data_IF_831758262735
#
_entry.id   IF_831758262735
#
_cell.length_a   1.000
_cell.length_b   1.000
_cell.length_c   1.000
_cell.angle_alpha   90.00
_cell.angle_beta   90.00
_cell.angle_gamma   90.00
#
_symmetry.space_group_name_H-M   'P 1'
#
loop_
_entity.id
_entity.type
_entity.pdbx_description
1 polymer ?
#
# COMPACT_ATOMS: atom_id res chain seq x y z
N UNK A 1 -4.18 -33.34 58.93
CA UNK A 1 -4.06 -33.04 56.76
C UNK A 1 -4.63 -32.24 56.48
N UNK A 2 -3.97 -30.84 56.39
CA UNK A 2 -4.32 -29.04 55.99
C UNK A 2 -5.14 -29.42 54.34
N UNK A 3 -6.09 -28.96 54.44
CA UNK A 3 -6.42 -28.47 52.86
C UNK A 3 -6.19 -26.99 52.72
N UNK A 4 -5.88 -26.76 51.62
CA UNK A 4 -5.73 -25.28 51.21
C UNK A 4 -6.01 -25.10 49.74
N UNK A 5 -7.45 -25.04 49.05
CA UNK A 5 -7.93 -23.59 49.26
C UNK A 5 -6.99 -23.02 48.18
N UNK A 6 -7.12 -23.20 46.74
CA UNK A 6 -7.14 -21.39 46.13
C UNK A 6 -6.15 -21.01 46.69
N UNK A 7 -5.40 -20.62 45.90
CA UNK A 7 -4.58 -19.55 45.14
C UNK A 7 -5.75 -18.57 43.93
N UNK A 8 -6.41 -17.80 44.61
CA UNK A 8 -6.66 -16.45 43.87
C UNK A 8 -5.82 -15.87 43.20
N UNK A 9 -4.89 -15.71 41.56
CA UNK A 9 -4.22 -15.42 41.40
C UNK A 9 -5.07 -13.35 41.04
N UNK A 10 -5.02 -12.26 42.40
CA UNK A 10 -5.48 -11.46 42.05
C UNK A 10 -4.62 -10.79 40.86
N UNK A 11 -5.44 -10.95 39.48
CA UNK A 11 -4.80 -9.60 38.72
C UNK A 11 -4.62 -8.30 39.15
N UNK A 12 -4.06 -7.83 38.99
CA UNK A 12 -3.15 -6.24 39.45
C UNK A 12 -4.39 -5.62 39.45
N UNK A 13 -5.26 -5.01 39.86
CA UNK A 13 -6.39 -3.74 39.14
C UNK A 13 -5.28 -2.63 38.06
N UNK A 14 -5.71 -2.66 37.07
CA UNK A 14 -5.20 -1.78 35.76
C UNK A 14 -5.64 -0.29 35.98
N UNK A 15 -5.29 0.03 38.07
CA UNK A 15 -5.77 1.15 37.83
C UNK A 15 -5.85 2.57 36.72
N UNK A 16 -6.33 2.85 35.61
CA UNK A 16 -5.85 3.68 34.75
C UNK A 16 -5.67 4.93 35.59
N UNK A 17 -4.57 5.33 34.98
CA UNK A 17 -3.73 6.65 35.73
C UNK A 17 -4.91 7.72 35.66
N UNK A 18 -4.73 8.62 36.95
CA UNK A 18 -5.98 9.66 36.76
C UNK A 18 -4.72 10.96 35.89
N UNK A 19 -5.92 11.71 35.71
CA UNK A 19 -5.56 13.35 35.63
C UNK A 19 -4.55 13.95 36.41
N UNK A 20 -4.70 13.67 37.70
CA UNK A 20 -3.73 14.15 38.96
C UNK A 20 -2.70 13.47 38.97
N UNK A 21 -2.28 12.25 38.43
CA UNK A 21 -1.20 11.71 37.82
C UNK A 21 -0.20 12.07 36.80
N UNK A 22 -1.30 12.72 35.71
CA UNK A 22 -0.62 13.22 34.35
C UNK A 22 0.02 14.36 34.92
N UNK A 23 -0.53 15.09 35.44
CA UNK A 23 -0.39 16.57 35.98
C UNK A 23 0.69 16.50 36.70
N UNK A 24 1.22 15.63 37.74
CA UNK A 24 2.21 15.43 38.59
C UNK A 24 3.64 14.64 37.53
N UNK A 25 3.08 14.09 36.10
CA UNK A 25 4.39 13.58 35.50
C UNK A 25 4.88 14.68 34.86
N UNK A 26 4.03 15.73 34.46
CA UNK A 26 4.65 17.49 34.02
C UNK A 26 5.28 18.08 34.78
N UNK A 27 4.71 17.78 36.31
CA UNK A 27 5.70 18.67 36.83
C UNK A 27 7.32 18.00 36.99
N UNK A 28 7.63 17.27 36.94
CA UNK A 28 8.86 16.01 36.71
C UNK A 28 10.24 17.01 37.95
N UNK A 29 9.55 16.83 38.85
CA UNK A 29 10.59 17.72 39.93
C UNK A 29 10.79 19.14 40.23
N UNK A 30 10.19 19.87 39.14
CA UNK A 30 9.85 21.42 39.48
C UNK A 30 8.78 22.12 40.75
N UNK A 31 9.76 23.12 41.24
CA UNK A 31 8.58 23.51 42.99
C UNK A 31 7.43 24.04 42.00
N UNK A 32 6.32 23.99 42.78
CA UNK A 32 4.88 24.01 42.58
C UNK A 32 4.74 25.54 42.23
N UNK A 33 5.78 26.25 42.85
CA UNK A 33 5.90 27.71 42.28
C UNK A 33 6.39 27.60 41.46
N UNK A 34 7.49 27.23 40.84
CA UNK A 34 7.95 27.84 39.79
C UNK A 34 7.03 27.69 38.58
N UNK A 35 6.33 26.08 38.94
CA UNK A 35 5.50 25.78 38.10
C UNK A 35 3.84 26.41 37.51
N UNK A 36 3.63 27.28 38.75
CA UNK A 36 2.53 28.06 38.89
C UNK A 36 2.85 29.28 38.09
N UNK A 37 3.78 29.67 38.36
CA UNK A 37 4.52 30.86 37.20
C UNK A 37 4.47 30.57 35.85
N UNK A 38 4.94 29.12 35.19
CA UNK A 38 5.53 28.61 33.95
C UNK A 38 3.71 28.30 33.69
N UNK A 39 3.00 28.08 34.24
CA UNK A 39 1.52 28.03 33.54
C UNK A 39 0.38 29.08 33.97
N UNK A 40 0.81 30.11 34.53
CA UNK A 40 0.18 31.15 34.76
C UNK A 40 -1.33 30.97 35.12
N UNK A 41 -0.82 30.14 36.29
CA UNK A 41 -2.26 29.56 37.55
C UNK A 41 -2.05 29.94 38.99
N UNK A 42 -2.82 30.31 39.84
CA UNK A 42 -2.68 30.47 40.83
C UNK A 42 -1.78 29.34 41.59
N UNK A 43 -1.29 29.55 42.55
CA UNK A 43 -0.07 28.67 43.45
C UNK A 43 -1.21 27.54 44.32
N UNK A 44 -2.57 28.44 44.84
CA UNK A 44 -3.08 28.13 45.37
C UNK A 44 -4.28 26.84 44.46
N UNK A 45 -4.49 27.47 43.51
CA UNK A 45 -5.20 26.59 42.61
C UNK A 45 -4.63 25.29 42.11
N UNK A 46 -3.20 25.27 41.81
CA UNK A 46 -2.23 24.38 41.66
C UNK A 46 -2.43 23.10 42.47
N UNK A 47 -2.25 23.72 44.06
CA UNK A 47 -1.84 23.32 45.27
C UNK A 47 -3.34 22.58 45.43
N UNK A 48 -4.71 22.84 45.21
CA UNK A 48 -5.69 21.97 45.57
C UNK A 48 -5.80 20.77 44.38
N UNK A 49 -5.69 21.34 42.74
CA UNK A 49 -5.50 19.92 42.01
C UNK A 49 -4.55 18.78 42.58
N UNK A 50 -3.70 19.20 43.36
CA UNK A 50 -2.34 18.20 43.92
C UNK A 50 -2.59 17.47 45.15
N UNK A 51 -3.02 18.07 45.81
CA UNK A 51 -2.99 18.08 47.89
C UNK A 51 -4.86 17.71 47.48
N UNK A 52 -5.70 18.64 47.04
CA UNK A 52 -7.12 18.63 47.90
C UNK A 52 -7.73 17.14 46.95
N UNK A 53 -7.29 16.54 45.75
CA UNK A 53 -7.92 16.30 44.73
C UNK A 53 -9.36 17.14 44.12
N UNK A 54 -8.94 18.39 44.01
CA UNK A 54 -10.20 18.97 43.14
C UNK A 54 -9.99 18.65 41.53
N UNK A 55 -10.77 18.63 41.06
CA UNK A 55 -10.90 18.18 39.29
C UNK A 55 -10.54 19.32 38.63
N UNK A 56 -9.38 19.62 37.64
CA UNK A 56 -9.24 21.00 37.29
C UNK A 56 -10.36 21.21 36.32
N UNK A 57 -10.76 22.39 36.22
CA UNK A 57 -11.87 22.95 35.35
C UNK A 57 -10.97 22.65 33.49
N UNK A 58 -12.04 22.45 32.88
CA UNK A 58 -11.39 22.34 31.51
C UNK A 58 -10.19 24.01 30.72
N UNK A 59 -10.61 25.18 30.81
CA UNK A 59 -9.55 25.77 31.00
C UNK A 59 -8.24 25.66 31.57
N UNK A 60 -7.80 25.21 32.64
CA UNK A 60 -6.95 25.07 33.62
C UNK A 60 -6.35 23.59 32.68
N UNK A 61 -6.73 22.84 32.49
CA UNK A 61 -6.54 21.33 31.23
C UNK A 61 -5.66 22.32 30.13
N UNK A 62 -6.61 22.78 29.67
CA UNK A 62 -6.32 23.87 28.57
C UNK A 62 -4.64 24.32 28.85
N UNK A 63 -4.99 25.53 29.78
CA UNK A 63 -3.78 26.06 29.99
C UNK A 63 -2.38 25.27 30.27
N UNK A 64 -2.48 24.37 31.16
CA UNK A 64 -1.48 23.44 31.27
C UNK A 64 -1.08 22.58 30.32
N UNK A 65 -2.07 22.30 29.42
CA UNK A 65 -1.66 21.74 27.79
C UNK A 65 -0.86 22.67 26.83
N UNK A 66 -1.39 23.95 26.69
CA UNK A 66 -0.62 24.85 25.64
C UNK A 66 0.76 25.19 26.26
N UNK A 67 0.88 25.19 27.96
CA UNK A 67 1.88 25.62 28.65
C UNK A 67 3.33 24.24 28.82
N UNK A 68 2.86 23.26 28.60
CA UNK A 68 3.89 22.22 28.28
C UNK A 68 3.69 21.60 27.15
N UNK A 69 3.00 21.74 26.28
CA UNK A 69 2.99 21.80 24.41
C UNK A 69 2.42 19.94 24.52
N UNK A 70 1.74 19.73 25.23
CA UNK A 70 1.18 18.03 24.77
C UNK A 70 -0.42 18.61 24.64
N UNK A 71 -1.07 17.41 23.94
CA UNK A 71 -2.55 17.19 23.96
C UNK A 71 -3.09 17.29 24.93
N UNK A 72 -4.13 17.70 24.87
CA UNK A 72 -5.46 18.14 25.26
C UNK A 72 -5.93 16.73 25.65
N UNK A 73 -6.01 15.58 24.88
CA UNK A 73 -6.31 14.10 25.11
C UNK A 73 -5.46 13.50 25.97
N UNK A 74 -4.22 13.64 26.09
CA UNK A 74 -3.22 12.79 26.57
C UNK A 74 -3.09 12.94 28.29
N UNK A 75 -3.27 14.63 28.41
CA UNK A 75 -3.12 15.28 29.74
C UNK A 75 -4.76 14.54 30.23
N UNK A 76 -5.85 14.54 29.52
CA UNK A 76 -7.82 14.10 29.87
C UNK A 76 -7.68 13.07 30.14
N UNK A 77 -6.84 11.92 29.04
CA UNK A 77 -7.47 10.50 29.04
C UNK A 77 -6.31 9.69 28.80
N UNK A 78 -5.27 10.44 29.14
CA UNK A 78 -3.73 9.25 29.34
C UNK A 78 -3.46 8.89 27.81
N UNK A 79 -4.45 8.98 27.01
CA UNK A 79 -3.76 8.36 25.28
C UNK A 79 -3.02 9.07 24.73
N UNK A 80 -1.79 8.97 24.22
CA UNK A 80 -0.74 9.07 23.68
C UNK A 80 -1.31 8.92 22.13
N UNK A 81 -0.57 10.11 21.21
CA UNK A 81 -1.07 9.70 19.87
C UNK A 81 0.12 9.16 19.43
N UNK A 82 0.59 8.10 19.96
CA UNK A 82 1.28 6.59 19.91
C UNK A 82 0.52 5.75 20.14
N UNK A 83 -0.58 5.64 21.06
CA UNK A 83 -1.41 4.40 21.44
C UNK A 83 -2.50 4.53 20.63
N UNK A 84 -2.66 5.73 19.93
CA UNK A 84 -3.39 5.48 18.49
C UNK A 84 -3.03 4.11 17.49
N UNK A 85 -1.63 3.86 17.03
CA UNK A 85 -1.27 3.40 16.61
C UNK A 85 -0.89 1.98 17.04
N UNK A 86 -1.48 1.43 18.00
CA UNK A 86 -1.34 -0.06 18.29
C UNK A 86 -1.69 -1.01 16.93
N UNK A 87 -1.45 -1.49 16.16
CA UNK A 87 -2.12 -2.55 14.93
C UNK A 87 -2.29 -3.89 15.11
N UNK A 88 -3.12 -3.74 16.47
CA UNK A 88 -3.89 -5.41 17.21
C UNK A 88 -5.49 -5.16 16.33
N UNK A 89 -5.67 -5.80 15.09
CA UNK A 89 -6.79 -5.97 15.18
C UNK A 89 -8.40 -4.68 15.17
N UNK A 90 -7.37 -4.17 14.12
CA UNK A 90 -8.43 -3.34 13.55
C UNK A 90 -8.48 -3.93 12.27
N UNK A 91 -9.98 -4.35 11.51
CA UNK A 91 -10.88 -4.09 10.33
C UNK A 91 -10.01 -2.89 9.57
N UNK A 92 -9.86 -3.12 8.55
CA UNK A 92 -9.30 -2.34 7.68
C UNK A 92 -10.05 -0.85 7.95
N UNK A 93 -9.62 0.27 8.03
CA UNK A 93 -10.35 1.46 8.62
C UNK A 93 -11.35 1.12 7.19
N UNK A 94 -12.46 1.28 8.18
CA UNK A 94 -13.67 1.69 6.69
C UNK A 94 -13.29 2.94 6.31
N UNK A 95 -13.18 2.96 5.06
CA UNK A 95 -12.44 4.03 4.15
C UNK A 95 -14.00 5.00 4.31
N UNK A 96 -14.34 5.97 4.87
CA UNK A 96 -15.41 7.08 4.73
C UNK A 96 -15.22 7.39 3.27
N UNK A 97 -16.12 6.73 2.73
CA UNK A 97 -16.77 6.98 1.20
C UNK A 97 -16.54 8.34 1.37
N UNK A 98 -17.76 8.97 1.79
CA UNK A 98 -17.52 10.51 2.24
C UNK A 98 -16.92 11.42 2.28
N UNK A 99 -15.66 10.64 3.30
CA UNK A 99 -14.24 11.50 2.75
C UNK A 99 -13.36 11.58 1.31
N UNK A 100 -13.39 10.14 0.75
CA UNK A 100 -12.73 9.97 -0.43
C UNK A 100 -13.62 10.65 -1.46
N UNK A 101 -15.22 10.45 -1.61
CA UNK A 101 -15.94 11.67 -2.53
C UNK A 101 -15.05 13.10 -2.26
N UNK A 102 -15.96 13.72 -1.56
CA UNK A 102 -15.18 15.37 -0.26
C UNK A 102 -13.67 15.44 -1.14
N UNK A 103 -12.79 13.97 -1.09
CA UNK A 103 -11.46 14.62 -1.45
C UNK A 103 -11.75 14.44 -3.04
N UNK A 104 -12.03 13.57 -3.38
CA UNK A 104 -12.26 13.67 -4.93
C UNK A 104 -12.77 15.04 -5.73
N UNK A 105 -14.31 15.16 -5.28
CA UNK A 105 -14.56 16.67 -5.43
C UNK A 105 -13.66 18.05 -5.53
N UNK A 106 -12.50 17.64 -4.55
CA UNK A 106 -11.58 19.18 -4.21
C UNK A 106 -10.80 19.16 -5.02
N UNK A 107 -10.08 17.79 -5.96
CA UNK A 107 -9.12 17.41 -6.90
C UNK A 107 -10.02 17.50 -7.95
N UNK A 108 -10.93 17.25 -8.19
CA UNK A 108 -11.76 17.29 -9.50
C UNK A 108 -11.88 19.35 -10.05
N UNK A 109 -12.43 20.17 -8.96
CA UNK A 109 -12.55 21.27 -9.02
C UNK A 109 -10.87 22.32 -8.79
N UNK A 110 -9.75 21.53 -8.36
CA UNK A 110 -8.72 22.41 -8.76
C UNK A 110 -8.49 22.31 -10.35
N UNK A 111 -8.81 21.31 -10.91
CA UNK A 111 -8.15 20.94 -12.06
C UNK A 111 -9.24 22.15 -13.74
N UNK A 112 -8.81 22.25 -14.50
CA UNK A 112 -8.41 23.08 -15.50
C UNK A 112 -9.90 22.39 -16.64
N UNK A 113 -10.25 22.64 -17.05
CA UNK A 113 -11.43 22.25 -18.46
C UNK A 113 -9.91 20.94 -19.42
N UNK A 114 -9.42 21.54 -19.63
CA UNK A 114 -8.31 20.67 -20.13
C UNK A 114 -7.39 19.16 -19.79
N UNK A 115 -7.22 19.57 -18.53
CA UNK A 115 -6.96 18.60 -17.64
C UNK A 115 -7.96 17.82 -17.21
N UNK A 116 -9.05 18.29 -17.23
CA UNK A 116 -10.19 17.16 -16.52
C UNK A 116 -10.49 16.53 -18.23
N UNK A 117 -10.28 16.81 -19.22
CA UNK A 117 -10.16 16.22 -20.68
C UNK A 117 -9.40 15.52 -20.85
N UNK A 118 -8.23 15.34 -20.51
CA UNK A 118 -6.86 14.61 -20.35
C UNK A 118 -7.10 13.28 -19.47
N UNK A 119 -7.45 13.86 -18.38
CA UNK A 119 -7.94 12.51 -17.29
C UNK A 119 -8.75 11.78 -17.96
N UNK A 120 -9.93 12.37 -18.14
CA UNK A 120 -11.07 11.36 -18.80
C UNK A 120 -10.89 10.61 -19.91
N UNK A 121 -10.12 10.82 -20.97
CA UNK A 121 -9.44 10.30 -21.73
C UNK A 121 -8.45 9.21 -20.79
N UNK A 122 -7.52 9.39 -20.46
CA UNK A 122 -6.41 8.38 -19.47
C UNK A 122 -7.52 7.32 -19.04
N UNK A 123 -8.68 7.72 -18.24
CA UNK A 123 -9.26 6.80 -17.69
C UNK A 123 -10.15 5.83 -18.64
N UNK A 124 -10.77 6.68 -19.69
CA UNK A 124 -11.40 5.92 -21.09
C UNK A 124 -10.61 4.70 -21.55
N UNK A 125 -8.96 4.98 -22.15
CA UNK A 125 -7.79 4.67 -22.62
C UNK A 125 -7.49 3.13 -21.81
N UNK A 126 -7.47 3.55 -20.45
CA UNK A 126 -7.15 2.41 -19.56
C UNK A 126 -8.09 1.23 -19.25
N UNK A 127 -9.32 1.89 -19.05
CA UNK A 127 -10.19 1.20 -18.68
C UNK A 127 -11.14 0.41 -19.97
N UNK A 128 -10.44 0.54 -21.38
CA UNK A 128 -10.97 -0.07 -22.33
C UNK A 128 -9.89 -0.94 -22.70
N UNK A 129 -8.39 -0.73 -22.19
CA UNK A 129 -7.29 -1.34 -22.25
C UNK A 129 -7.60 -2.67 -21.23
N UNK A 130 -8.23 -2.73 -19.93
CA UNK A 130 -8.56 -3.64 -19.17
C UNK A 130 -9.38 -4.16 -19.45
N UNK A 131 -10.90 -3.67 -20.27
CA UNK A 131 -11.88 -5.00 -20.96
C UNK A 131 -11.33 -5.72 -22.14
N UNK A 132 -10.98 -4.68 -22.82
CA UNK A 132 -10.02 -5.65 -23.80
C UNK A 132 -9.27 -6.66 -23.36
N UNK A 133 -8.53 -6.74 -22.13
CA UNK A 133 -7.41 -7.84 -22.08
C UNK A 133 -8.68 -8.41 -20.87
N UNK A 134 -9.69 -8.29 -20.16
CA UNK A 134 -10.44 -9.50 -19.67
C UNK A 134 -11.42 -10.22 -20.85
N UNK A 135 -11.97 -9.23 -21.83
CA UNK A 135 -12.62 -10.35 -22.87
C UNK A 135 -11.57 -10.83 -23.61
N UNK A 136 -10.42 -10.99 -23.82
CA UNK A 136 -9.71 -12.15 -23.97
C UNK A 136 -9.46 -12.83 -23.46
N UNK A 137 -10.06 -13.18 -22.48
CA UNK A 137 -9.12 -13.85 -21.77
C UNK A 137 -10.67 -14.79 -21.28
N UNK A 138 -11.53 -14.66 -21.76
CA UNK A 138 -12.88 -15.64 -21.43
C UNK A 138 -13.52 -15.84 -23.09
N UNK A 139 -13.11 -15.67 -24.03
CA UNK A 139 -13.54 -16.35 -25.48
C UNK A 139 -12.50 -16.69 -26.40
N UNK A 140 -11.40 -16.57 -26.30
CA UNK A 140 -10.46 -16.69 -27.12
C UNK A 140 -10.38 -17.76 -27.44
N UNK A 141 -10.89 -18.04 -28.44
CA UNK A 141 -10.58 -18.49 -30.35
C UNK A 141 -8.72 -18.83 -29.96
N UNK A 142 -8.27 -19.68 -30.52
CA UNK A 142 -6.33 -19.90 -29.83
C UNK A 142 -6.16 -18.98 -31.63
N UNK A 143 -7.00 -18.80 -32.54
CA UNK A 143 -6.90 -17.93 -33.75
C UNK A 143 -7.20 -16.50 -33.25
N UNK A 144 -7.57 -15.76 -32.21
CA UNK A 144 -7.22 -14.46 -31.87
C UNK A 144 -6.32 -14.01 -31.29
N UNK A 145 -5.43 -15.16 -30.30
CA UNK A 145 -4.52 -15.05 -29.20
C UNK A 145 -3.53 -15.07 -30.89
N UNK A 146 -3.22 -15.74 -31.43
CA UNK A 146 -2.59 -15.79 -32.70
C UNK A 146 -2.15 -14.21 -33.59
N UNK A 147 -3.32 -13.82 -33.72
CA UNK A 147 -3.38 -12.35 -34.50
C UNK A 147 -2.88 -11.54 -34.12
N UNK A 148 -2.47 -11.43 -31.95
CA UNK A 148 -2.31 -10.44 -31.21
C UNK A 148 -0.31 -10.52 -31.13
N UNK A 149 0.19 -11.65 -31.71
CA UNK A 149 1.29 -11.61 -31.79
C UNK A 149 2.26 -10.51 -32.42
N UNK A 150 3.23 -10.06 -32.00
CA UNK A 150 3.82 -8.97 -32.96
C UNK A 150 4.94 -9.54 -33.72
N UNK A 151 4.45 -10.52 -34.81
CA UNK A 151 5.00 -11.21 -35.36
C UNK A 151 4.90 -11.06 -36.66
N UNK A 152 5.56 -11.49 -38.08
CA UNK A 152 5.47 -11.40 -39.43
C UNK A 152 4.00 -12.42 -39.94
N UNK A 153 3.07 -11.49 -41.03
CA UNK A 153 1.86 -12.16 -40.98
C UNK A 153 2.17 -13.11 -42.03
N UNK A 154 2.78 -13.78 -42.31
CA UNK A 154 3.16 -14.99 -42.91
C UNK A 154 3.12 -16.12 -42.05
N UNK A 155 4.37 -15.51 -40.78
CA UNK A 155 4.01 -16.91 -39.79
C UNK A 155 3.17 -16.80 -38.64
N UNK A 156 1.86 -16.16 -38.95
CA UNK A 156 0.74 -15.88 -37.91
C UNK A 156 0.03 -17.27 -38.81
N UNK A 157 -0.43 -16.90 -40.25
CA UNK A 157 -0.97 -17.37 -40.88
C UNK A 157 -0.63 -19.13 -41.29
N UNK A 158 0.86 -19.58 -41.54
CA UNK A 158 1.55 -20.79 -40.96
C UNK A 158 1.16 -21.40 -39.82
N UNK A 159 1.06 -20.74 -38.50
CA UNK A 159 0.78 -21.12 -37.29
C UNK A 159 -0.70 -21.54 -37.28
N UNK A 160 -1.47 -20.76 -37.70
CA UNK A 160 -3.50 -20.94 -38.09
C UNK A 160 -3.58 -22.44 -38.81
N UNK A 161 -2.59 -22.13 -39.92
CA UNK A 161 -2.88 -23.49 -40.73
C UNK A 161 -1.93 -24.65 -40.16
N UNK A 162 -0.86 -24.71 -39.51
CA UNK A 162 -0.44 -25.77 -38.62
C UNK A 162 -1.43 -26.35 -37.06
N UNK A 163 -1.93 -25.13 -36.46
CA UNK A 163 -3.09 -25.73 -35.58
C UNK A 163 -4.36 -26.21 -36.20
N UNK A 164 -4.82 -26.17 -36.91
CA UNK A 164 -5.82 -26.57 -37.83
C UNK A 164 -5.42 -28.47 -38.61
N UNK A 165 -4.47 -28.54 -38.53
CA UNK A 165 -3.33 -29.78 -38.91
C UNK A 165 -3.37 -30.83 -38.05
N UNK A 166 -2.36 -31.53 -38.09
CA UNK A 166 -1.92 -32.67 -36.91
C UNK A 166 -0.59 -32.70 -36.78
N UNK A 167 -0.29 -33.36 -35.65
CA UNK A 167 1.37 -33.65 -35.25
C UNK A 167 1.92 -33.92 -36.61
N UNK A 168 1.78 -34.80 -37.63
CA UNK A 168 2.61 -35.27 -38.47
C UNK A 168 2.83 -34.09 -39.38
N UNK A 169 1.95 -32.87 -39.66
CA UNK A 169 2.07 -31.64 -40.37
C UNK A 169 3.39 -30.54 -39.56
N UNK A 170 3.75 -30.97 -38.39
CA UNK A 170 4.39 -30.39 -37.57
C UNK A 170 5.84 -30.64 -37.16
N UNK A 171 6.09 -31.91 -37.34
CA UNK A 171 6.94 -32.74 -37.81
C UNK A 171 7.65 -32.33 -39.49
N UNK A 172 6.68 -32.38 -40.04
CA UNK A 172 7.06 -32.28 -41.55
C UNK A 172 7.53 -30.30 -42.05
N UNK A 173 6.81 -29.88 -41.22
CA UNK A 173 7.68 -28.25 -40.81
C UNK A 173 8.83 -28.48 -40.45
N UNK A 174 9.29 -28.89 -39.06
CA UNK A 174 10.33 -28.40 -38.20
C UNK A 174 11.79 -29.16 -39.25
N UNK A 175 11.13 -30.33 -40.04
CA UNK A 175 11.96 -31.79 -40.62
C UNK A 175 12.44 -30.56 -41.86
N UNK A 176 11.60 -30.11 -42.64
CA UNK A 176 11.98 -29.02 -43.95
C UNK A 176 13.13 -27.66 -43.40
N UNK A 177 12.79 -27.42 -42.14
CA UNK A 177 13.62 -26.27 -41.47
C UNK A 177 14.74 -26.89 -41.33
N UNK A 178 14.70 -27.82 -40.47
CA UNK A 178 16.26 -28.83 -40.61
C UNK A 178 17.35 -28.54 -41.78
N UNK A 179 16.61 -29.56 -42.91
CA UNK A 179 16.97 -29.71 -43.83
C UNK A 179 17.44 -28.48 -44.53
N UNK A 180 16.78 -26.97 -44.32
CA UNK A 180 17.32 -26.20 -44.92
C UNK A 180 18.54 -25.20 -44.10
N UNK A 181 18.61 -25.40 -42.88
CA UNK A 181 19.99 -25.22 -42.08
C UNK A 181 21.13 -26.06 -42.63
N UNK A 182 20.99 -27.55 -42.66
CA UNK A 182 21.72 -28.09 -42.60
C UNK A 182 22.26 -28.15 -44.59
N UNK A 183 21.63 -27.55 -45.35
CA UNK A 183 22.04 -27.14 -46.79
C UNK A 183 22.86 -25.64 -47.10
N UNK A 184 22.12 -25.01 -45.94
CA UNK A 184 23.04 -24.04 -46.16
C UNK A 184 24.45 -23.80 -45.25
N UNK A 185 24.48 -25.01 -44.35
CA UNK A 185 25.88 -25.41 -43.64
C UNK A 185 26.91 -26.12 -44.81
N UNK A 186 26.23 -26.69 -45.36
CA UNK A 186 27.00 -28.11 -46.42
C UNK A 186 27.41 -27.22 -47.90
N UNK A 187 26.30 -26.22 -48.26
CA UNK A 187 26.53 -25.56 -49.87
C UNK A 187 27.63 -24.68 -50.00
N UNK A 188 28.73 -24.50 -49.14
CA UNK A 188 29.95 -23.65 -49.68
C UNK A 188 31.35 -24.56 -49.75
N UNK A 189 31.19 -25.66 -50.41
CA UNK A 189 32.52 -25.98 -50.55
C UNK A 189 32.68 -25.40 -52.00
N UNK A 190 34.08 -24.60 -52.38
CA UNK A 190 35.20 -24.01 -52.77
C UNK A 190 34.87 -25.06 -53.86
N UNK A 191 34.76 -24.42 -56.04
CA UNK A 191 34.93 -24.61 -56.45
C UNK A 191 35.73 -23.88 -57.26
N UNK A 192 37.28 -23.15 -56.82
CA UNK A 192 37.58 -22.40 -57.27
C UNK A 192 39.43 -22.49 -56.38
N UNK A 193 39.57 -23.97 -56.68
CA UNK A 193 41.60 -23.97 -56.60
C UNK A 193 41.73 -24.65 -57.02
N UNK A 194 42.95 -24.88 -58.18
CA UNK A 194 43.83 -26.07 -58.69
C UNK A 194 43.20 -26.38 -59.88
N UNK A 195 43.31 -26.41 -61.11
CA UNK A 195 44.79 -26.93 -62.01
C UNK A 195 44.97 -26.03 -63.16
N UNK A 196 46.70 -25.33 -62.59
CA UNK A 196 47.24 -25.18 -63.82
C UNK A 196 48.69 -26.08 -63.98
N UNK A 197 49.08 -25.94 -65.29
CA UNK A 197 50.40 -26.49 -65.36
C UNK A 197 50.60 -28.48 -65.22
N UNK A 198 50.97 -28.95 -66.36
CA UNK A 198 51.71 -29.82 -66.71
C UNK A 198 51.77 -29.40 -68.48
N UNK A 199 52.92 -29.01 -69.27
CA UNK A 199 54.32 -29.39 -69.26
C UNK A 199 54.87 -30.26 -69.93
#
# INVERSE_FOLDING_TARGET
>A
MKGKKSESVSLASDTKETLIDRINKLIQGRSVRSVSVAWGLPYSTLNNYLNKGTDPSFKAIQTIAEAEQVSLDWLAFGVSQSELESPRDKEPPKVDRQLMKNSWDMVYESLSTDEISELLKAIHRKGIEGILKTSFVSDDSIESSIERLQIRPTLKQAIKLALAGDESIDREILHRIEEKKNTNLSGGLNQDANHSKVG
#
